data_IF_532650351281
#
_entry.id   IF_532650351281
#
_cell.length_a   1.000
_cell.length_b   1.000
_cell.length_c   1.000
_cell.angle_alpha   90.00
_cell.angle_beta   90.00
_cell.angle_gamma   90.00
#
_symmetry.space_group_name_H-M   'P 1'
#
loop_
_entity.id
_entity.type
_entity.pdbx_description
1 polymer ?
#
# COMPACT_ATOMS: atom_id res chain seq x y z
N UNK A 1 7.49 -4.52 8.43
CA UNK A 1 6.43 -3.58 8.98
C UNK A 1 7.09 -2.98 10.52
N UNK A 2 6.90 -1.42 10.37
CA UNK A 2 7.75 -0.43 11.03
C UNK A 2 6.92 0.98 11.08
N UNK A 3 5.66 0.63 10.76
CA UNK A 3 4.94 1.64 10.80
C UNK A 3 4.53 2.36 12.20
N UNK A 4 4.96 1.92 13.40
CA UNK A 4 4.60 2.11 14.40
C UNK A 4 6.05 3.31 14.79
N UNK A 5 7.24 2.92 14.70
CA UNK A 5 7.85 4.10 14.52
C UNK A 5 7.65 5.52 14.19
N UNK A 6 6.39 5.86 13.38
CA UNK A 6 5.88 7.24 12.97
C UNK A 6 4.98 7.40 13.95
N UNK A 7 4.82 6.61 14.99
CA UNK A 7 3.69 7.43 16.35
C UNK A 7 4.55 7.97 17.28
N UNK A 8 4.05 8.85 18.30
CA UNK A 8 4.71 8.93 19.35
C UNK A 8 4.84 8.36 20.49
N UNK A 9 6.75 8.71 21.25
CA UNK A 9 7.10 7.53 21.63
C UNK A 9 6.17 6.58 22.84
N UNK A 10 5.43 7.78 23.58
CA UNK A 10 4.46 7.34 24.91
C UNK A 10 3.34 6.51 23.86
N UNK A 11 2.83 6.54 22.74
CA UNK A 11 1.62 6.01 22.11
C UNK A 11 1.42 4.32 22.77
N UNK A 12 0.60 3.98 23.28
CA UNK A 12 0.55 2.87 23.64
C UNK A 12 0.78 1.63 22.74
N UNK A 13 0.17 1.67 21.16
CA UNK A 13 0.53 1.01 20.45
C UNK A 13 1.90 0.83 20.26
N UNK A 14 3.18 1.35 20.77
CA UNK A 14 4.57 1.16 20.22
C UNK A 14 4.76 -0.49 21.24
N UNK A 15 4.08 -0.26 22.61
CA UNK A 15 3.83 -1.42 23.46
C UNK A 15 3.12 -2.79 23.02
N UNK A 16 1.98 -2.77 22.33
CA UNK A 16 1.29 -3.36 22.25
C UNK A 16 2.75 -4.27 20.78
N UNK A 17 2.90 -6.19 21.62
CA UNK A 17 3.38 -7.01 20.81
C UNK A 17 2.44 -7.86 20.26
N UNK A 18 1.27 -8.26 20.88
CA UNK A 18 0.30 -9.16 20.26
C UNK A 18 -0.13 -8.80 19.05
N UNK A 19 -0.89 -7.28 19.16
CA UNK A 19 -1.82 -7.18 17.78
C UNK A 19 -0.79 -6.75 16.55
N UNK A 20 0.45 -6.77 16.65
CA UNK A 20 1.58 -6.39 15.85
C UNK A 20 2.47 -7.46 15.50
N UNK A 21 4.14 -7.21 15.77
CA UNK A 21 4.66 -8.07 15.06
C UNK A 21 5.67 -8.83 15.91
N UNK A 22 4.75 -9.17 17.17
CA UNK A 22 5.62 -9.39 18.46
C UNK A 22 6.33 -9.08 19.06
N UNK A 23 7.01 -7.83 19.06
CA UNK A 23 7.68 -6.84 19.49
C UNK A 23 7.00 -5.36 20.11
N UNK A 24 8.05 -5.06 20.77
CA UNK A 24 7.64 -3.98 21.26
C UNK A 24 8.79 -2.84 20.29
N UNK A 25 8.22 -1.51 19.56
CA UNK A 25 8.89 -0.64 19.02
C UNK A 25 9.72 0.30 19.88
N UNK A 26 10.47 0.78 20.05
CA UNK A 26 11.14 1.25 20.77
C UNK A 26 12.22 1.88 19.77
N UNK A 27 12.35 1.81 18.45
CA UNK A 27 13.06 2.79 17.27
C UNK A 27 12.62 3.92 17.19
N UNK A 28 13.38 5.03 16.90
CA UNK A 28 12.83 5.93 16.31
C UNK A 28 12.34 6.35 14.75
N UNK A 29 11.89 6.92 14.25
CA UNK A 29 11.77 7.27 13.03
C UNK A 29 12.46 6.86 11.91
N UNK A 30 12.74 6.24 10.78
CA UNK A 30 14.36 6.66 9.59
C UNK A 30 14.54 8.10 9.52
N UNK A 31 15.79 8.50 9.90
CA UNK A 31 16.30 9.72 9.39
C UNK A 31 16.29 9.62 7.88
N UNK A 32 16.19 10.96 7.57
CA UNK A 32 15.69 11.28 6.39
C UNK A 32 16.78 12.00 5.88
N UNK A 33 17.70 10.88 4.82
CA UNK A 33 18.74 11.48 4.32
C UNK A 33 18.80 12.72 3.42
N UNK A 34 19.82 13.85 3.37
CA UNK A 34 20.34 14.76 2.64
C UNK A 34 20.51 14.16 1.41
N UNK A 35 20.70 15.06 0.39
CA UNK A 35 20.69 14.73 -0.97
C UNK A 35 22.54 14.56 -0.58
N UNK A 36 23.42 15.36 -0.41
CA UNK A 36 24.17 15.00 -0.22
C UNK A 36 24.99 13.76 0.31
N UNK A 37 24.14 12.89 1.60
CA UNK A 37 24.26 11.78 2.04
C UNK A 37 23.96 10.73 1.31
N UNK A 38 22.83 11.00 0.33
CA UNK A 38 22.92 10.13 -0.92
C UNK A 38 23.51 9.51 -1.60
N UNK A 39 24.55 10.73 -2.34
CA UNK A 39 25.74 11.39 -3.09
C UNK A 39 26.82 10.12 -2.53
N UNK A 40 26.57 10.35 -0.65
CA UNK A 40 28.40 9.66 -0.43
C UNK A 40 27.74 8.23 -0.53
N UNK A 41 26.28 7.80 -0.18
CA UNK A 41 26.17 6.22 -0.69
C UNK A 41 26.60 5.76 -2.04
N UNK A 42 25.93 6.30 -2.88
CA UNK A 42 26.13 6.32 -4.27
C UNK A 42 27.78 6.15 -4.62
N UNK A 43 28.46 6.75 -4.14
CA UNK A 43 30.06 7.08 -4.51
C UNK A 43 30.79 5.65 -4.02
N UNK A 44 30.05 4.65 -2.92
CA UNK A 44 30.99 3.56 -2.05
C UNK A 44 30.01 2.66 -3.30
N UNK A 45 29.24 3.00 -4.66
CA UNK A 45 28.74 1.47 -5.15
C UNK A 45 29.82 1.06 -6.47
N UNK A 46 30.30 -0.15 -6.54
CA UNK A 46 30.95 -0.49 -7.47
C UNK A 46 30.78 -0.18 -8.97
N UNK A 47 31.09 0.33 -9.76
CA UNK A 47 30.65 0.69 -11.10
C UNK A 47 30.21 -0.78 -11.39
N UNK A 48 29.80 -1.35 -12.45
CA UNK A 48 29.25 -2.60 -12.79
C UNK A 48 29.14 -2.63 -13.93
N UNK A 49 29.18 -3.47 -15.27
CA UNK A 49 29.43 -3.30 -16.39
C UNK A 49 27.95 -3.83 -16.42
N UNK A 50 27.13 -3.59 -17.44
CA UNK A 50 25.69 -3.74 -17.99
C UNK A 50 25.54 -4.94 -18.64
N UNK A 51 24.82 -5.95 -17.89
CA UNK A 51 24.62 -7.13 -19.20
C UNK A 51 24.80 -8.86 -18.43
N UNK A 52 24.56 -9.68 -19.30
CA UNK A 52 24.01 -10.96 -18.92
C UNK A 52 25.86 -11.20 -17.79
N UNK A 53 26.30 -11.66 -17.06
CA UNK A 53 27.47 -12.27 -16.51
C UNK A 53 27.71 -13.52 -17.38
N UNK A 54 29.23 -13.86 -18.06
CA UNK A 54 29.68 -14.62 -18.70
C UNK A 54 29.13 -16.38 -17.99
N UNK A 55 29.12 -16.31 -16.71
CA UNK A 55 28.28 -17.67 -15.90
C UNK A 55 26.78 -17.75 -16.13
N UNK A 56 25.73 -16.75 -16.36
CA UNK A 56 24.45 -16.36 -16.46
C UNK A 56 24.26 -16.66 -14.74
N UNK A 57 25.22 -16.29 -13.12
CA UNK A 57 24.74 -15.94 -12.07
C UNK A 57 24.39 -14.93 -11.35
N UNK A 58 23.25 -14.47 -10.95
CA UNK A 58 22.87 -13.50 -10.22
C UNK A 58 24.25 -13.33 -9.69
N UNK A 59 24.43 -11.24 -9.44
CA UNK A 59 25.32 -10.90 -9.15
C UNK A 59 24.40 -10.81 -7.67
N UNK A 60 25.60 -11.08 -6.96
CA UNK A 60 25.80 -10.97 -5.16
C UNK A 60 25.87 -9.68 -4.90
N UNK A 61 25.25 -8.67 -3.93
CA UNK A 61 25.22 -7.80 -3.48
C UNK A 61 25.72 -7.32 -1.63
N UNK A 62 26.41 -6.86 -1.77
CA UNK A 62 26.67 -5.98 -0.61
C UNK A 62 25.44 -5.91 0.27
N UNK A 63 25.80 -5.47 2.09
CA UNK A 63 25.02 -4.87 2.98
C UNK A 63 24.46 -3.66 2.00
N UNK A 64 25.81 -2.77 2.03
CA UNK A 64 25.94 -1.23 1.45
C UNK A 64 25.17 -1.19 -0.09
N UNK A 65 24.85 -2.25 -0.67
CA UNK A 65 24.19 -2.24 -2.14
C UNK A 65 22.91 -2.35 -1.70
N UNK A 66 22.60 -2.67 -1.04
CA UNK A 66 20.89 -3.51 -0.85
C UNK A 66 20.29 -2.31 -1.02
N UNK A 67 20.51 -0.98 -0.70
CA UNK A 67 19.38 0.09 -1.05
C UNK A 67 19.41 0.67 -2.65
N UNK A 68 20.66 0.27 -3.60
CA UNK A 68 20.56 0.45 -4.78
C UNK A 68 21.07 -0.43 -5.84
N UNK A 69 20.35 -0.40 -7.08
CA UNK A 69 20.27 -1.16 -7.79
C UNK A 69 21.14 -0.68 -9.14
N UNK A 70 21.04 0.81 -9.56
CA UNK A 70 21.92 1.53 -10.31
C UNK A 70 21.96 2.80 -10.47
N UNK A 71 22.68 3.87 -10.63
CA UNK A 71 23.14 4.66 -10.38
C UNK A 71 22.84 5.65 -11.90
N UNK A 72 21.54 6.52 -11.46
CA UNK A 72 21.37 7.45 -12.51
C UNK A 72 21.83 8.53 -13.15
N UNK A 73 21.74 8.52 -14.28
CA UNK A 73 22.83 10.12 -15.06
C UNK A 73 21.93 11.36 -14.20
N UNK A 74 20.56 11.34 -13.38
CA UNK A 74 20.01 12.30 -13.15
C UNK A 74 21.21 12.67 -11.74
N UNK A 75 21.79 11.87 -11.36
CA UNK A 75 22.54 12.03 -10.44
C UNK A 75 23.98 12.90 -10.62
N UNK A 76 24.40 13.20 -11.79
CA UNK A 76 25.46 13.59 -12.15
C UNK A 76 25.33 15.42 -12.31
N UNK A 77 23.57 15.77 -12.27
CA UNK A 77 23.18 16.38 -12.24
C UNK A 77 23.79 17.66 -11.16
N UNK A 78 24.60 18.91 -11.13
CA UNK A 78 25.45 19.67 -9.99
C UNK A 78 24.22 20.45 -8.94
N UNK A 79 23.08 20.52 -9.28
CA UNK A 79 21.86 20.88 -8.22
C UNK A 79 21.20 19.58 -8.10
N UNK A 80 21.56 18.33 -8.07
CA UNK A 80 20.93 17.21 -7.37
C UNK A 80 20.52 17.38 -5.81
N UNK A 81 21.74 17.17 -5.46
CA UNK A 81 21.56 17.38 -4.00
C UNK A 81 21.08 18.11 -3.30
N UNK A 82 20.80 19.43 -4.22
CA UNK A 82 19.86 20.47 -3.68
C UNK A 82 18.71 20.72 -3.63
N UNK A 83 18.34 19.37 -4.73
CA UNK A 83 16.71 19.17 -4.58
C UNK A 83 16.26 19.26 -3.78
N UNK A 84 14.91 19.48 -2.97
CA UNK A 84 14.18 19.41 -2.00
C UNK A 84 13.56 17.97 -1.98
N UNK A 85 12.79 17.96 -3.14
CA UNK A 85 12.23 17.00 -3.79
C UNK A 85 12.92 16.14 -4.88
N UNK A 86 13.85 15.06 -4.59
CA UNK A 86 14.57 13.87 -5.14
C UNK A 86 13.77 13.05 -5.80
N UNK A 87 12.77 12.29 -5.64
CA UNK A 87 11.77 11.64 -6.07
C UNK A 87 10.34 12.00 -5.98
N UNK A 88 9.49 11.68 -7.56
CA UNK A 88 8.11 12.11 -7.56
C UNK A 88 7.67 10.95 -7.46
N UNK A 89 6.75 10.49 -6.73
CA UNK A 89 5.38 9.33 -6.09
C UNK A 89 4.94 9.31 -7.25
N UNK A 90 4.72 8.07 -7.56
CA UNK A 90 3.60 8.12 -8.42
C UNK A 90 2.45 7.50 -7.93
N UNK A 91 1.47 8.68 -7.69
CA UNK A 91 0.43 8.22 -6.58
C UNK A 91 -0.77 7.67 -7.69
N UNK A 92 -0.52 7.70 -8.72
CA UNK A 92 -1.59 6.64 -9.32
C UNK A 92 -1.55 5.71 -9.40
N UNK A 93 0.12 5.26 -9.33
CA UNK A 93 0.25 3.81 -9.34
C UNK A 93 0.07 3.23 -7.99
N UNK A 94 0.37 4.08 -6.92
CA UNK A 94 0.00 3.61 -5.61
C UNK A 94 -1.33 3.43 -4.54
N UNK A 95 -1.90 4.35 -5.29
CA UNK A 95 -3.03 4.20 -5.25
C UNK A 95 -4.08 3.08 -5.72
N UNK A 96 -3.52 2.73 -7.21
CA UNK A 96 -3.86 1.37 -7.97
C UNK A 96 -3.49 0.50 -6.85
N UNK A 97 -2.40 0.42 -7.34
CA UNK A 97 -2.09 -1.18 -6.52
C UNK A 97 -2.72 -1.45 -4.82
N UNK A 98 -2.67 -0.61 -4.05
CA UNK A 98 -3.63 -0.59 -2.42
C UNK A 98 -4.82 -0.67 -3.05
N UNK A 99 -5.19 -0.54 -3.78
CA UNK A 99 -6.97 -0.79 -4.27
C UNK A 99 -7.10 -2.40 -4.30
N UNK A 100 -5.91 -2.60 -5.59
CA UNK A 100 -6.18 -4.20 -5.66
C UNK A 100 -5.65 -4.69 -4.83
N UNK A 101 -5.01 -5.06 -4.15
CA UNK A 101 -4.11 -5.16 -2.80
C UNK A 101 -5.59 -5.24 -1.72
N UNK A 102 -6.46 -4.26 -1.47
CA UNK A 102 -7.71 -4.55 -0.77
C UNK A 102 -8.36 -5.33 -0.80
N UNK A 103 -8.87 -5.39 -2.82
CA UNK A 103 -9.91 -5.86 -3.10
C UNK A 103 -9.39 -7.05 -3.47
N UNK A 104 -8.39 -7.17 -3.67
CA UNK A 104 -7.91 -8.58 -4.05
C UNK A 104 -8.07 -9.58 -2.77
N UNK A 105 -7.96 -9.16 -1.19
CA UNK A 105 -8.01 -9.87 -0.18
C UNK A 105 -9.31 -9.74 0.26
N UNK A 106 -10.00 -8.48 0.35
CA UNK A 106 -11.32 -8.70 0.58
C UNK A 106 -12.11 -9.42 -0.19
N UNK A 107 -11.92 -9.95 -1.48
CA UNK A 107 -12.82 -10.82 -1.97
C UNK A 107 -12.42 -11.73 -2.51
N UNK A 108 -10.85 -12.13 -1.43
CA UNK A 108 -10.37 -13.76 -1.68
C UNK A 108 -10.10 -13.80 -2.91
N UNK A 109 -9.62 -13.09 -4.11
CA UNK A 109 -8.81 -13.54 -5.34
C UNK A 109 -8.22 -14.23 -5.29
N UNK A 110 -8.11 -15.62 -6.09
CA UNK A 110 -6.84 -16.32 -6.15
C UNK A 110 -5.61 -15.60 -7.05
N UNK A 111 -4.42 -15.87 -6.64
CA UNK A 111 -3.32 -15.11 -7.37
C UNK A 111 -2.89 -13.41 -6.82
N UNK A 112 -4.41 -12.87 -6.17
CA UNK A 112 -3.85 -11.55 -6.07
C UNK A 112 -4.36 -11.04 -4.31
N UNK A 113 -4.67 -12.19 -3.84
CA UNK A 113 -5.27 -12.00 -2.37
C UNK A 113 -3.92 -11.87 -1.64
N UNK A 114 -3.74 -10.86 -0.61
CA UNK A 114 -2.29 -10.85 0.17
C UNK A 114 -2.62 -11.84 1.52
N UNK A 115 -3.37 -12.24 1.61
CA UNK A 115 -3.58 -13.60 2.28
C UNK A 115 -3.39 -15.02 1.75
N UNK A 116 -2.54 -15.35 1.62
CA UNK A 116 -1.93 -17.01 0.74
C UNK A 116 -1.63 -17.38 2.66
N UNK A 117 -1.47 -18.81 2.16
CA UNK A 117 -0.33 -19.96 3.08
C UNK A 117 0.41 -19.25 3.71
N UNK A 118 1.45 -18.49 2.42
CA UNK A 118 2.89 -18.63 2.94
C UNK A 118 2.76 -17.40 4.26
N UNK A 119 1.47 -16.06 3.94
CA UNK A 119 1.25 -14.88 4.94
C UNK A 119 0.66 -15.66 6.37
N UNK A 120 0.00 -16.45 6.24
CA UNK A 120 0.02 -17.40 7.48
C UNK A 120 0.68 -18.35 8.21
N UNK A 121 1.51 -18.90 7.59
CA UNK A 121 2.85 -19.07 8.38
C UNK A 121 3.51 -18.31 8.61
N UNK A 122 3.77 -17.69 8.14
CA UNK A 122 4.13 -16.10 8.34
C UNK A 122 3.78 -15.57 10.10
N UNK A 123 2.60 -15.81 10.04
CA UNK A 123 1.84 -15.55 11.06
C UNK A 123 1.95 -16.01 12.21
N UNK A 124 2.42 -17.31 11.86
CA UNK A 124 2.22 -18.52 13.15
C UNK A 124 4.00 -18.58 13.52
N UNK A 125 5.00 -18.20 12.54
CA UNK A 125 6.61 -18.33 12.81
C UNK A 125 6.44 -16.54 14.09
N UNK A 126 5.91 -15.96 13.31
CA UNK A 126 5.59 -14.69 14.66
C UNK A 126 5.06 -14.73 15.84
N UNK A 127 4.04 -16.09 16.24
CA UNK A 127 3.66 -15.88 16.85
C UNK A 127 2.14 -14.96 17.34
N UNK A 128 1.76 -14.32 16.56
CA UNK A 128 0.56 -13.50 16.32
C UNK A 128 -0.40 -14.45 16.16
N UNK A 129 -1.78 -13.74 16.28
CA UNK A 129 -3.25 -13.82 15.67
C UNK A 129 -3.74 -14.97 15.56
N UNK A 130 -3.05 -16.09 16.73
CA UNK A 130 -3.34 -17.63 16.54
C UNK A 130 -4.85 -18.24 16.05
N UNK A 131 -5.77 -17.37 15.89
CA UNK A 131 -6.96 -17.18 15.42
C UNK A 131 -6.70 -17.36 13.43
N UNK A 132 -5.62 -17.08 13.41
CA UNK A 132 -5.37 -17.34 11.38
C UNK A 132 -4.35 -18.20 10.97
N UNK A 133 -3.75 -18.97 12.16
CA UNK A 133 -2.78 -20.19 11.76
C UNK A 133 -3.59 -21.01 11.03
N UNK A 134 -2.52 -21.97 10.38
CA UNK A 134 -3.58 -23.37 9.54
C UNK A 134 -3.54 -24.38 10.52
N UNK A 135 -4.65 -24.65 10.38
CA UNK A 135 -4.97 -26.02 11.02
C UNK A 135 -4.94 -27.19 10.58
N UNK A 136 -4.09 -28.20 10.62
CA UNK A 136 -3.84 -29.16 10.12
C UNK A 136 -5.15 -30.00 9.94
N UNK A 137 -5.80 -30.72 9.10
CA UNK A 137 -7.00 -31.60 8.75
C UNK A 137 -6.67 -33.20 8.79
N UNK A 138 -4.83 -33.72 8.69
CA UNK A 138 -4.48 -35.36 8.60
C UNK A 138 -4.16 -35.17 6.92
N UNK A 139 -2.93 -36.41 6.35
CA UNK A 139 -3.11 -36.47 4.97
C UNK A 139 -1.97 -34.90 4.88
N UNK A 140 -1.51 -34.52 4.92
CA UNK A 140 -0.84 -32.83 5.05
C UNK A 140 -1.42 -31.49 4.42
N UNK A 141 -2.92 -32.04 4.69
CA UNK A 141 -3.95 -31.24 4.28
C UNK A 141 -4.10 -30.08 5.29
N UNK A 142 -3.95 -28.59 4.84
CA UNK A 142 -3.96 -27.60 5.71
C UNK A 142 -5.62 -26.79 5.68
N UNK A 143 -6.27 -26.58 6.56
CA UNK A 143 -7.35 -25.55 5.95
C UNK A 143 -6.87 -24.33 6.53
N UNK A 144 -7.42 -23.02 5.85
CA UNK A 144 -7.09 -21.49 6.26
C UNK A 144 -8.60 -21.28 6.97
N UNK A 145 -8.19 -20.85 8.50
CA UNK A 145 -9.29 -20.16 8.63
C UNK A 145 -9.93 -18.77 8.20
N UNK A 146 -10.79 -18.69 8.19
CA UNK A 146 -11.50 -17.75 7.73
C UNK A 146 -11.13 -16.46 8.47
N UNK A 147 -11.02 -15.19 7.85
CA UNK A 147 -10.47 -14.04 8.04
C UNK A 147 -11.40 -12.75 8.33
N UNK A 148 -11.54 -11.89 9.24
CA UNK A 148 -12.73 -10.92 9.21
C UNK A 148 -12.60 -10.22 8.02
N UNK A 149 -11.30 -10.20 7.73
CA UNK A 149 -11.03 -8.82 6.31
C UNK A 149 -11.32 -9.84 5.16
N UNK A 150 -12.15 -10.90 5.30
CA UNK A 150 -12.43 -11.41 4.02
C UNK A 150 -14.41 -11.61 3.86
N UNK A 151 -14.60 -10.96 2.87
CA UNK A 151 -16.15 -11.26 2.65
C UNK A 151 -16.34 -12.36 2.60
N UNK A 152 -17.82 -12.92 2.81
CA UNK A 152 -18.01 -14.72 2.54
C UNK A 152 -18.81 -14.55 0.92
N UNK A 153 -18.99 -15.36 0.14
CA UNK A 153 -19.23 -15.50 -0.84
C UNK A 153 -20.96 -14.65 -1.31
N UNK A 154 -21.46 -14.68 -0.32
CA UNK A 154 -22.77 -13.87 0.03
C UNK A 154 -22.36 -12.53 0.16
N UNK A 155 -21.40 -12.15 0.79
CA UNK A 155 -21.05 -10.52 0.87
C UNK A 155 -20.00 -10.03 -0.27
N UNK A 156 -19.74 -11.05 -0.90
CA UNK A 156 -19.00 -10.79 -2.48
C UNK A 156 -19.75 -10.38 -3.06
N UNK A 157 -21.32 -11.22 -3.37
CA UNK A 157 -22.17 -10.92 -4.39
C UNK A 157 -22.73 -9.33 -4.16
N UNK A 158 -23.71 -9.33 -2.62
CA UNK A 158 -23.68 -7.95 -2.36
C UNK A 158 -23.18 -7.06 -3.38
N UNK A 159 -21.72 -7.00 -2.58
CA UNK A 159 -20.82 -6.37 -2.63
C UNK A 159 -20.86 -5.58 -4.57
N UNK A 160 -20.63 -6.41 -5.45
CA UNK A 160 -20.89 -6.60 -6.61
C UNK A 160 -22.15 -6.02 -7.03
N UNK A 161 -23.15 -6.36 -6.88
CA UNK A 161 -24.61 -5.54 -6.74
C UNK A 161 -24.95 -4.50 -6.80
N UNK A 162 -23.90 -4.13 -5.55
CA UNK A 162 -24.01 -2.21 -5.42
C UNK A 162 -23.02 -1.63 -6.14
N UNK A 163 -21.83 -2.21 -6.67
CA UNK A 163 -20.57 -1.92 -7.22
C UNK A 163 -22.20 -1.41 -9.26
N UNK A 164 -22.38 -2.84 -9.80
CA UNK A 164 -23.70 -2.32 -10.67
C UNK A 164 -24.39 -1.51 -10.26
N UNK A 165 -24.88 -1.37 -9.27
CA UNK A 165 -26.20 0.01 -9.02
C UNK A 165 -25.49 1.46 -9.11
N UNK A 166 -24.46 1.74 -8.75
CA UNK A 166 -23.87 2.74 -8.55
C UNK A 166 -23.43 3.99 -9.97
N UNK A 167 -23.81 4.48 -10.34
CA UNK A 167 -24.29 5.26 -11.14
C UNK A 167 -23.42 6.28 -10.70
N UNK A 168 -22.72 7.22 -11.65
CA UNK A 168 -21.97 8.49 -11.55
C UNK A 168 -22.21 9.51 -12.70
N UNK A 169 -22.05 11.25 -12.32
CA UNK A 169 -22.32 12.23 -13.07
C UNK A 169 -21.70 11.91 -14.11
N UNK A 170 -21.97 12.25 -15.42
CA UNK A 170 -21.19 12.40 -16.67
C UNK A 170 -20.49 12.99 -16.08
N UNK A 171 -18.89 12.61 -16.93
CA UNK A 171 -17.46 13.39 -17.32
C UNK A 171 -16.85 13.02 -15.47
N UNK A 172 -17.76 12.57 -14.69
CA UNK A 172 -16.89 11.85 -13.57
C UNK A 172 -16.17 10.29 -13.23
N UNK A 173 -16.61 9.84 -13.85
CA UNK A 173 -16.05 8.07 -13.82
C UNK A 173 -16.50 6.82 -15.42
N UNK A 174 -15.73 6.43 -15.19
CA UNK A 174 -16.16 5.44 -16.29
C UNK A 174 -17.13 4.39 -15.90
N UNK A 175 -17.68 4.09 -16.99
CA UNK A 175 -18.97 3.03 -16.49
C UNK A 175 -18.10 1.74 -15.36
N UNK A 176 -18.37 1.96 -13.61
CA UNK A 176 -17.52 0.55 -13.41
C UNK A 176 -18.40 -0.78 -13.14
N UNK A 177 -19.50 -0.85 -13.54
CA UNK A 177 -20.24 -1.71 -13.81
C UNK A 177 -19.77 -3.41 -14.33
N UNK A 178 -18.92 -2.53 -15.64
CA UNK A 178 -18.01 -3.32 -16.79
C UNK A 178 -16.89 -3.92 -15.58
N UNK A 179 -16.52 -3.73 -14.63
CA UNK A 179 -15.67 -4.29 -14.10
C UNK A 179 -15.95 -5.71 -12.92
N UNK A 180 -17.32 -5.63 -12.93
CA UNK A 180 -18.03 -6.79 -11.93
C UNK A 180 -17.69 -7.98 -13.13
N UNK A 181 -16.86 -9.45 -12.74
CA UNK A 181 -17.51 -10.23 -13.49
C UNK A 181 -18.75 -10.89 -13.96
N UNK A 182 -18.72 -11.91 -14.65
CA UNK A 182 -19.89 -12.53 -14.75
C UNK A 182 -20.51 -13.46 -13.63
N UNK A 183 -19.81 -13.84 -12.80
CA UNK A 183 -19.82 -14.93 -11.95
C UNK A 183 -20.61 -14.04 -10.38
N UNK A 184 -20.46 -12.60 -10.74
CA UNK A 184 -20.71 -11.67 -8.90
C UNK A 184 -19.79 -12.28 -7.90
N UNK A 185 -18.43 -12.56 -8.46
CA UNK A 185 -17.51 -12.69 -6.66
C UNK A 185 -15.91 -12.01 -7.09
N UNK A 186 -15.84 -11.08 -8.00
CA UNK A 186 -14.79 -10.45 -8.40
C UNK A 186 -14.95 -9.19 -9.26
N UNK A 187 -13.76 -8.68 -8.93
CA UNK A 187 -13.37 -7.01 -9.87
C UNK A 187 -12.37 -7.48 -10.60
N UNK A 188 -12.63 -7.22 -11.81
CA UNK A 188 -11.68 -7.21 -13.20
C UNK A 188 -11.54 -6.12 -13.75
N UNK A 189 -10.29 -6.19 -14.79
CA UNK A 189 -9.97 -5.16 -16.19
C UNK A 189 -10.69 -3.94 -15.35
N UNK A 190 -10.20 -3.29 -13.95
CA UNK A 190 -9.93 -2.05 -13.76
C UNK A 190 -8.60 -1.19 -14.55
N UNK A 191 -9.09 0.01 -14.53
CA UNK A 191 -8.13 1.02 -14.91
C UNK A 191 -7.69 1.60 -13.63
N UNK A 192 -6.64 2.25 -13.78
CA UNK A 192 -6.08 3.22 -12.14
C UNK A 192 -6.97 4.23 -11.82
N UNK A 193 -8.23 4.93 -12.95
CA UNK A 193 -9.04 5.68 -12.63
C UNK A 193 -10.23 5.07 -11.97
N UNK A 194 -10.33 3.75 -12.37
CA UNK A 194 -11.40 3.04 -11.76
C UNK A 194 -11.09 2.84 -10.31
N UNK A 195 -9.78 2.40 -9.91
CA UNK A 195 -9.26 1.82 -8.39
C UNK A 195 -9.09 3.55 -7.87
N UNK A 196 -8.80 4.41 -7.97
CA UNK A 196 -9.39 5.41 -7.37
C UNK A 196 -10.30 6.01 -6.85
N UNK A 197 -11.67 6.15 -8.19
CA UNK A 197 -13.16 6.31 -7.47
C UNK A 197 -13.68 4.85 -6.62
N UNK A 198 -12.88 4.01 -7.21
CA UNK A 198 -13.43 2.75 -6.09
C UNK A 198 -12.51 2.72 -4.91
N UNK A 199 -11.77 2.67 -4.92
CA UNK A 199 -10.73 3.30 -3.11
C UNK A 199 -11.13 5.04 -2.41
N UNK A 200 -11.52 5.54 -2.76
CA UNK A 200 -12.12 7.11 -2.23
C UNK A 200 -13.23 6.75 -2.44
N UNK A 201 -14.26 6.50 -3.22
CA UNK A 201 -15.87 7.01 -2.79
C UNK A 201 -16.48 5.65 -2.70
N UNK A 202 -16.61 4.45 -3.41
CA UNK A 202 -16.97 3.30 -3.33
C UNK A 202 -17.02 2.75 -2.53
N UNK A 203 -15.48 2.02 -2.06
CA UNK A 203 -15.12 1.21 -1.28
C UNK A 203 -15.83 1.50 0.05
N UNK A 204 -15.73 2.47 0.64
CA UNK A 204 -15.96 3.23 2.07
C UNK A 204 -17.66 2.87 2.23
N UNK A 205 -18.45 3.20 1.35
CA UNK A 205 -19.74 2.95 1.04
C UNK A 205 -20.02 1.40 0.76
N UNK A 206 -19.52 0.70 0.23
CA UNK A 206 -19.55 -0.52 -0.62
C UNK A 206 -19.52 -1.51 0.37
N UNK A 207 -18.70 -1.80 1.25
CA UNK A 207 -18.39 -2.55 2.37
C UNK A 207 -19.04 -2.36 3.92
N UNK A 208 -20.23 -1.72 3.67
CA UNK A 208 -21.15 -1.64 4.76
C UNK A 208 -22.20 -2.66 4.99
N UNK A 209 -21.90 -3.82 5.77
CA UNK A 209 -22.31 -4.87 6.51
C UNK A 209 -21.83 -5.95 5.40
N UNK A 210 -20.75 -5.94 4.87
CA UNK A 210 -19.90 -6.85 4.53
C UNK A 210 -18.98 -7.40 5.18
N UNK A 211 -18.31 -6.68 5.72
CA UNK A 211 -17.12 -6.52 6.89
C UNK A 211 -17.22 -6.29 7.86
N UNK A 212 -16.31 -6.81 9.28
CA UNK A 212 -16.35 -6.35 10.66
C UNK A 212 -16.36 -4.49 10.37
N UNK A 213 -16.82 -4.36 11.79
CA UNK A 213 -16.87 -2.71 12.01
C UNK A 213 -14.87 -2.04 12.29
N UNK A 214 -14.31 -2.65 12.49
CA UNK A 214 -12.45 -2.63 12.11
C UNK A 214 -12.03 -2.46 10.84
N UNK A 215 -12.41 -3.40 10.31
CA UNK A 215 -12.15 -3.37 8.82
C UNK A 215 -12.73 -2.31 8.03
N UNK A 216 -13.87 -2.06 7.85
CA UNK A 216 -14.99 -1.01 7.76
C UNK A 216 -13.93 0.23 7.74
N UNK A 217 -13.66 0.97 9.23
CA UNK A 217 -13.39 1.87 9.95
C UNK A 217 -12.28 2.25 9.14
N UNK A 218 -10.93 1.15 9.10
CA UNK A 218 -9.67 1.94 9.23
C UNK A 218 -9.77 2.09 7.18
N UNK A 219 -10.37 1.40 6.61
CA UNK A 219 -10.79 1.29 5.30
C UNK A 219 -11.51 2.72 4.87
N UNK A 220 -12.12 2.96 5.69
CA UNK A 220 -13.09 4.25 5.41
C UNK A 220 -11.92 5.56 5.81
N UNK A 221 -10.82 5.40 6.70
CA UNK A 221 -10.34 6.33 6.84
C UNK A 221 -8.95 5.97 5.67
N UNK A 222 -8.73 5.35 5.09
CA UNK A 222 -7.59 5.29 4.08
C UNK A 222 -8.53 6.00 2.71
N UNK A 223 -9.62 5.39 3.00
CA UNK A 223 -10.21 6.22 1.50
C UNK A 223 -10.14 7.48 1.85
N UNK A 224 -10.77 7.94 2.80
CA UNK A 224 -10.59 9.78 3.35
C UNK A 224 -9.09 10.12 3.15
N UNK A 225 -8.14 9.41 3.57
CA UNK A 225 -6.88 10.32 3.19
C UNK A 225 -6.16 10.49 2.14
N UNK A 226 -6.69 9.19 0.97
CA UNK A 226 -6.40 9.47 -0.38
C UNK A 226 -7.41 10.59 -0.84
N UNK A 227 -8.96 10.72 -0.67
CA UNK A 227 -9.81 11.71 -1.00
C UNK A 227 -9.33 12.85 -1.04
N UNK A 228 -8.64 13.18 0.59
CA UNK A 228 -7.72 14.85 0.97
C UNK A 228 -6.85 14.81 0.15
N UNK A 229 -5.76 14.21 -0.19
CA UNK A 229 -4.38 14.39 -0.69
C UNK A 229 -4.63 14.43 -1.80
N UNK A 230 -5.73 13.60 -2.54
CA UNK A 230 -5.91 14.29 -4.19
C UNK A 230 -6.42 15.25 -4.58
N UNK A 231 -7.43 16.11 -3.24
CA UNK A 231 -7.78 17.27 -3.81
C UNK A 231 -7.16 18.59 -4.59
N UNK A 232 -7.88 19.12 -5.10
CA UNK A 232 -7.81 20.28 -6.01
C UNK A 232 -6.93 21.73 -5.80
N UNK A 233 -7.03 21.93 -4.36
CA UNK A 233 -6.84 22.39 -3.24
C UNK A 233 -6.26 21.84 -1.90
N UNK A 234 -4.94 22.47 -1.79
CA UNK A 234 -4.12 21.39 -0.38
C UNK A 234 -4.22 22.78 0.94
N UNK A 235 -4.59 22.42 2.07
CA UNK A 235 -4.06 23.41 2.95
C UNK A 235 -2.65 22.62 3.87
N UNK A 236 -1.81 23.48 4.10
CA UNK A 236 -0.65 23.41 4.99
C UNK A 236 -0.42 22.24 6.26
N UNK A 237 -1.46 23.15 6.93
CA UNK A 237 -1.89 22.71 8.29
C UNK A 237 -2.40 21.01 8.49
N UNK A 238 -3.86 21.04 7.11
CA UNK A 238 -4.09 19.77 7.07
C UNK A 238 -3.02 19.12 6.59
N UNK A 239 -2.31 19.25 5.48
CA UNK A 239 -1.60 18.27 5.15
C UNK A 239 -0.20 17.88 6.88
N UNK A 240 0.38 18.60 7.14
CA UNK A 240 0.57 18.15 8.65
C UNK A 240 0.27 17.15 9.75
N UNK A 241 -1.17 17.48 9.44
CA UNK A 241 -1.95 16.52 10.55
C UNK A 241 -1.72 15.13 9.44
N UNK A 242 -2.43 15.09 8.43
CA UNK A 242 -2.40 13.96 7.33
C UNK A 242 -1.56 12.95 7.85
N UNK A 243 0.30 13.81 8.16
CA UNK A 243 1.59 12.68 7.96
C UNK A 243 0.90 11.86 9.36
N UNK A 244 0.55 12.46 10.56
CA UNK A 244 -0.08 11.49 11.29
C UNK A 244 -0.97 10.55 11.45
N UNK A 245 -2.16 10.78 10.83
CA UNK A 245 -3.35 9.97 10.45
C UNK A 245 -2.69 9.00 9.44
N UNK A 246 -1.35 9.02 8.50
CA UNK A 246 -1.35 8.20 7.66
C UNK A 246 -0.79 7.35 8.34
N UNK A 247 -0.16 7.41 9.18
CA UNK A 247 0.80 6.21 10.21
C UNK A 247 -0.01 5.59 11.49
N UNK A 248 -0.98 6.22 11.92
CA UNK A 248 -2.34 5.92 12.15
C UNK A 248 -2.89 4.65 11.69
N UNK A 249 -3.21 4.80 10.12
CA UNK A 249 -4.32 4.29 9.21
C UNK A 249 -2.86 2.79 9.14
N UNK A 250 -1.68 3.07 8.52
CA UNK A 250 -0.94 1.89 8.48
C UNK A 250 -0.78 1.07 9.65
N UNK A 251 -0.89 1.99 11.44
CA UNK A 251 -0.30 0.94 12.36
C UNK A 251 -2.34 -0.15 11.99
N UNK A 252 -3.38 0.49 12.27
CA UNK A 252 -4.75 -0.16 12.33
C UNK A 252 -4.33 -1.24 10.97
N UNK A 253 -3.97 -0.73 9.78
CA UNK A 253 -4.15 -1.73 8.99
C UNK A 253 -3.24 -3.10 8.97
N UNK A 254 -1.76 -2.99 9.69
CA UNK A 254 -1.38 -3.38 10.30
C UNK A 254 -1.43 -4.53 11.57
N UNK A 255 -2.46 -4.14 12.32
CA UNK A 255 -3.50 -4.96 12.87
C UNK A 255 -3.95 -6.02 12.64
N UNK A 256 -4.80 -6.18 11.40
CA UNK A 256 -5.67 -6.63 10.57
C UNK A 256 -5.46 -7.45 9.31
N UNK A 257 -4.54 -7.24 8.64
CA UNK A 257 -3.83 -7.82 7.26
C UNK A 257 -2.43 -8.67 7.12
N UNK A 258 -2.51 -9.14 7.34
CA UNK A 258 -1.12 -9.90 7.35
C UNK A 258 0.36 -9.63 6.79
N UNK A 259 1.79 -9.94 6.84
CA UNK A 259 2.81 -9.10 6.76
C UNK A 259 2.78 -8.58 4.79
N UNK A 260 2.32 -9.93 4.34
CA UNK A 260 2.41 -10.23 2.74
C UNK A 260 0.94 -9.05 2.04
N UNK A 261 0.67 -8.20 2.91
CA UNK A 261 -0.44 -6.81 2.67
C UNK A 261 0.82 -5.76 2.90
N UNK A 262 1.58 -5.61 3.27
CA UNK A 262 2.70 -4.65 3.41
C UNK A 262 4.08 -4.37 2.05
N UNK A 263 3.24 -4.17 0.89
CA UNK A 263 4.46 -4.37 0.43
C UNK A 263 4.86 -2.65 0.10
N UNK A 264 5.87 -2.70 -1.07
CA UNK A 264 6.62 -0.96 -1.09
C UNK A 264 5.48 -0.13 -1.39
N UNK A 265 4.29 -0.30 -2.46
CA UNK A 265 3.73 0.68 -2.85
C UNK A 265 2.86 0.73 -1.39
N UNK A 266 2.23 0.12 -0.56
CA UNK A 266 1.57 0.58 1.09
C UNK A 266 2.65 1.48 1.83
N UNK A 267 3.89 0.62 1.81
CA UNK A 267 4.37 1.88 2.35
C UNK A 267 4.67 3.55 1.82
N UNK A 268 4.65 3.65 1.23
CA UNK A 268 4.94 4.54 -0.07
C UNK A 268 4.02 5.90 0.16
N UNK A 269 2.54 5.51 0.80
CA UNK A 269 1.81 6.30 1.37
C UNK A 269 1.75 7.15 2.30
N UNK A 270 2.73 6.64 3.45
CA UNK A 270 3.06 7.61 4.14
C UNK A 270 3.89 8.70 4.39
N UNK A 271 4.84 9.04 2.82
CA UNK A 271 5.96 9.88 2.67
C UNK A 271 4.74 10.94 1.64
N UNK A 272 3.48 10.48 1.07
CA UNK A 272 2.90 11.50 0.15
C UNK A 272 2.58 13.03 0.81
N UNK A 273 2.21 12.86 2.22
CA UNK A 273 1.72 14.08 2.98
C UNK A 273 3.19 15.14 2.71
N UNK A 274 4.37 14.27 3.15
CA UNK A 274 5.60 15.44 2.75
C UNK A 274 5.76 15.98 1.51
N UNK A 275 5.49 14.77 0.07
CA UNK A 275 5.74 15.62 -0.84
C UNK A 275 4.79 16.25 -1.60
N UNK A 276 3.83 16.38 -1.20
CA UNK A 276 2.36 16.92 -1.06
C UNK A 276 3.08 18.79 -0.77
N UNK A 277 3.60 18.75 0.64
CA UNK A 277 3.99 19.66 0.85
C UNK A 277 5.14 20.51 0.39
N UNK A 278 5.86 20.00 -0.17
CA UNK A 278 6.83 20.26 -1.21
C UNK A 278 6.68 20.63 -2.84
N UNK A 279 5.62 19.70 -3.64
CA UNK A 279 5.18 19.35 -4.64
C UNK A 279 4.30 20.28 -4.59
N UNK A 280 3.13 20.52 -3.88
CA UNK A 280 1.67 20.95 -4.40
C UNK A 280 1.18 19.79 -4.60
N UNK A 281 -0.05 20.05 -5.20
CA UNK A 281 -1.21 20.00 -5.73
C UNK A 281 -1.08 18.25 -6.49
N UNK A 282 -1.24 17.04 -6.28
CA UNK A 282 -0.64 15.82 -6.49
C UNK A 282 -1.14 15.78 -7.96
N UNK A 283 -2.51 16.31 -8.43
CA UNK A 283 -3.16 16.73 -9.88
C UNK A 283 -1.96 17.35 -11.10
N UNK A 284 -0.82 17.97 -10.76
CA UNK A 284 0.21 18.11 -11.64
C UNK A 284 1.12 17.67 -11.91
N UNK A 285 0.84 16.06 -10.66
CA UNK A 285 2.04 15.40 -11.30
C UNK A 285 1.32 13.64 -11.44
N UNK A 286 0.29 14.00 -11.62
CA UNK A 286 -0.34 12.27 -11.94
C UNK A 286 0.38 12.01 -13.28
N UNK A 287 0.22 11.37 -13.85
CA UNK A 287 0.54 10.24 -15.36
C UNK A 287 -0.34 9.79 -16.35
N UNK A 288 -1.77 9.99 -15.57
CA UNK A 288 -2.99 10.27 -16.54
C UNK A 288 -3.11 10.66 -17.68
N UNK A 289 -2.04 12.00 -17.77
CA UNK A 289 -2.32 12.24 -19.11
C UNK A 289 -1.41 12.23 -19.75
N UNK A 290 -0.14 11.45 -19.46
CA UNK A 290 0.64 10.76 -20.36
C UNK A 290 0.62 9.51 -20.92
N UNK A 291 -0.01 8.60 -20.05
CA UNK A 291 -0.36 7.77 -19.96
C UNK A 291 -1.71 7.26 -21.19
N UNK A 292 -2.59 8.54 -21.45
CA UNK A 292 -3.73 8.62 -22.31
C UNK A 292 -2.82 9.24 -23.79
N UNK A 293 -1.59 9.64 -23.68
CA UNK A 293 -1.06 10.21 -25.04
C UNK A 293 0.11 8.90 -25.76
N UNK A 294 0.87 7.94 -24.66
CA UNK A 294 1.22 7.18 -25.30
C UNK A 294 0.09 6.16 -25.72
#
# INVERSE_FOLDING_TARGET
MGHRRSLPRDHPWRKDKKKFNGKKEDAEPPISLTGDDILLQLDRLQTRIPGKHVSNKKRKRGPEELNWTKRSILFELPYWSKLKLRHNLDVMHIEKNICESILGTLMNVDGKTKDTMKARLDLEDMNIRKELHLIKKGNEKYAMPAASYVMTKKERQEFCEFIRSVKFPDGYASNISRCVTSSDQKLSGMKSHDCHVILQRILPVGIRGSVTKEVREVLTELGHFFQHICCKKLNKTELEKMKGDIALILCKLEKIYPPAFFDVMVHLSIHLPDEAILGGPIQFRWMYPIERFL
#
